data_IF_712919781725
#
_entry.id   IF_712919781725
#
_cell.length_a   1.000
_cell.length_b   1.000
_cell.length_c   1.000
_cell.angle_alpha   90.00
_cell.angle_beta   90.00
_cell.angle_gamma   90.00
#
_symmetry.space_group_name_H-M   'P 1'
#
loop_
_entity.id
_entity.type
_entity.pdbx_description
1 polymer ?
#
# COMPACT_ATOMS: atom_id res chain seq x y z
N UNK A 1 -6.33 4.41 -17.91
CA UNK A 1 -6.12 3.96 -16.46
C UNK A 1 -5.01 2.80 -16.86
N UNK A 2 -3.58 3.36 -16.36
CA UNK A 2 -2.97 2.23 -16.32
C UNK A 2 -2.86 1.23 -15.27
N UNK A 3 -2.47 0.03 -15.49
CA UNK A 3 -2.93 -1.23 -14.73
C UNK A 3 -1.66 -1.43 -13.98
N UNK A 4 -1.91 -1.42 -12.28
CA UNK A 4 -1.42 -1.60 -11.40
C UNK A 4 -1.21 -2.60 -10.45
N UNK A 5 0.25 -3.15 -10.33
CA UNK A 5 0.52 -4.47 -9.31
C UNK A 5 0.20 -4.15 -8.02
N UNK A 6 -0.32 -4.22 -7.11
CA UNK A 6 -0.52 -4.18 -5.97
C UNK A 6 -0.02 -5.28 -4.89
N UNK A 7 1.33 -5.32 -4.12
CA UNK A 7 1.80 -6.17 -3.63
C UNK A 7 1.12 -5.85 -2.33
N UNK A 8 1.03 -7.02 -1.14
CA UNK A 8 0.92 -6.56 0.21
C UNK A 8 1.92 -7.62 0.83
N UNK A 9 2.94 -6.64 1.66
CA UNK A 9 4.05 -7.37 2.48
C UNK A 9 4.05 -7.26 3.91
N UNK A 10 3.85 -8.53 4.59
CA UNK A 10 4.64 -8.18 5.82
C UNK A 10 6.27 -8.32 5.90
N UNK A 11 6.72 -7.53 6.80
CA UNK A 11 7.83 -7.81 6.99
C UNK A 11 8.99 -7.83 5.57
N UNK A 12 9.00 -8.91 4.82
CA UNK A 12 10.06 -9.78 4.07
C UNK A 12 9.14 -10.85 3.48
N UNK A 13 7.58 -10.99 3.63
CA UNK A 13 7.09 -12.11 3.52
C UNK A 13 5.94 -11.49 2.51
N UNK A 14 5.99 -11.84 1.40
CA UNK A 14 4.88 -11.54 0.48
C UNK A 14 3.33 -11.62 0.62
N UNK A 15 2.36 -11.41 1.56
CA UNK A 15 1.33 -12.00 1.83
C UNK A 15 0.23 -11.99 0.51
N UNK A 16 0.25 -11.38 0.39
CA UNK A 16 -0.90 -11.00 -1.44
C UNK A 16 -0.63 -10.39 -2.44
N UNK A 17 -1.01 -10.56 -3.41
CA UNK A 17 -0.59 -9.24 -4.64
C UNK A 17 -1.89 -9.41 -5.51
N UNK A 18 -2.40 -8.51 -6.11
CA UNK A 18 -3.66 -8.43 -6.80
C UNK A 18 -3.37 -6.64 -7.88
N UNK A 19 -3.71 -6.77 -9.36
CA UNK A 19 -3.87 -6.28 -10.29
C UNK A 19 -4.69 -5.37 -10.27
N UNK A 20 -4.72 -3.95 -10.03
CA UNK A 20 -5.64 -3.03 -10.48
C UNK A 20 -5.49 -1.83 -11.57
N UNK A 21 -6.73 -1.67 -11.59
CA UNK A 21 -6.64 0.12 -12.47
C UNK A 21 -6.94 1.07 -11.75
N UNK A 22 -5.67 2.07 -12.10
CA UNK A 22 -6.24 3.14 -11.52
C UNK A 22 -5.45 4.39 -11.89
N UNK A 23 -5.59 5.64 -11.80
CA UNK A 23 -5.05 6.69 -12.86
C UNK A 23 -3.91 6.93 -11.90
N UNK A 24 -3.30 6.76 -10.72
CA UNK A 24 -2.23 6.79 -9.55
C UNK A 24 -1.89 6.06 -9.26
N UNK A 25 -0.98 5.43 -8.75
CA UNK A 25 0.13 4.26 -7.62
C UNK A 25 -0.81 4.46 -6.16
N UNK A 26 -0.55 5.85 -6.16
CA UNK A 26 -1.39 6.06 -4.73
C UNK A 26 -3.07 5.43 -4.81
N UNK A 27 -3.85 6.04 -5.08
CA UNK A 27 -5.39 5.59 -6.15
C UNK A 27 -5.38 4.05 -6.10
N UNK A 28 -4.10 3.67 -6.86
CA UNK A 28 -4.07 1.49 -7.02
C UNK A 28 -4.57 0.75 -5.26
N UNK A 29 -2.79 1.07 -4.83
CA UNK A 29 -2.84 0.89 -3.08
C UNK A 29 -4.66 1.33 -2.47
N UNK A 30 -4.35 2.24 -2.34
CA UNK A 30 -5.83 2.71 -1.24
C UNK A 30 -7.38 1.95 -1.80
N UNK A 31 -7.19 1.69 -3.01
CA UNK A 31 -8.71 0.96 -3.99
C UNK A 31 -8.60 -0.57 -3.31
N UNK A 32 -7.11 -1.15 -3.28
CA UNK A 32 -6.74 -2.44 -2.83
C UNK A 32 -7.29 -2.61 -1.66
N UNK A 33 -6.89 -1.83 -0.63
CA UNK A 33 -6.25 -2.10 1.01
C UNK A 33 -7.71 -1.31 1.07
N UNK A 34 -8.44 -0.26 0.83
CA UNK A 34 -10.19 -0.13 1.08
C UNK A 34 -9.55 1.16 2.21
N UNK A 35 -7.79 1.21 2.32
CA UNK A 35 -7.57 2.34 3.47
C UNK A 35 -6.39 3.34 2.77
N UNK A 36 -6.56 4.37 3.82
CA UNK A 36 -5.11 5.50 3.34
C UNK A 36 -4.10 5.01 3.14
N UNK A 37 -3.24 5.27 2.95
CA UNK A 37 -2.05 4.55 2.33
C UNK A 37 -1.24 5.81 2.93
N UNK A 38 0.62 5.90 3.64
CA UNK A 38 1.54 6.79 3.04
C UNK A 38 2.30 6.56 2.54
N UNK A 39 3.69 6.87 2.05
CA UNK A 39 4.91 6.80 1.73
C UNK A 39 5.59 5.71 3.10
N UNK A 40 6.27 4.78 2.83
CA UNK A 40 6.58 3.73 3.28
C UNK A 40 8.05 4.41 3.93
N UNK A 41 7.32 4.17 5.59
CA UNK A 41 8.19 4.37 7.03
C UNK A 41 8.56 3.34 7.12
N UNK A 42 8.40 3.06 8.62
CA UNK A 42 8.87 2.21 9.21
C UNK A 42 8.11 0.73 9.52
N UNK A 43 6.83 0.88 9.24
CA UNK A 43 5.94 -0.56 9.64
C UNK A 43 6.57 -1.53 8.80
N UNK A 44 6.24 -2.99 9.50
CA UNK A 44 5.86 -4.20 9.17
C UNK A 44 5.21 -4.56 7.89
N UNK A 45 4.20 -3.73 8.09
CA UNK A 45 3.82 -3.76 7.00
C UNK A 45 2.80 -2.76 6.28
N UNK A 46 3.74 -3.15 4.73
CA UNK A 46 3.52 -2.66 3.61
C UNK A 46 3.04 -2.98 2.41
N UNK A 47 2.80 -2.23 1.30
CA UNK A 47 2.62 -2.71 0.08
C UNK A 47 3.78 -1.59 -0.77
N UNK A 48 3.49 -2.57 -1.92
CA UNK A 48 4.15 -2.32 -3.42
C UNK A 48 3.39 -1.96 -4.29
N UNK A 49 3.58 -1.02 -5.24
CA UNK A 49 2.44 -0.99 -6.22
C UNK A 49 3.69 -1.14 -7.32
N UNK A 50 4.00 -1.92 -8.49
CA UNK A 50 4.57 -2.10 -9.93
C UNK A 50 3.14 -1.77 -10.64
N UNK A 51 4.59 -0.35 -11.08
CA UNK A 51 3.32 -0.31 -12.42
C UNK A 51 4.75 -0.10 -13.94
N UNK A 52 3.77 -0.96 -14.32
CA UNK A 52 4.59 -2.06 -15.72
C UNK A 52 4.36 -0.92 -16.98
N UNK A 53 3.62 0.20 -17.13
CA UNK A 53 3.45 1.06 -17.97
C UNK A 53 4.86 1.88 -17.72
N UNK A 54 5.09 2.51 -16.78
CA UNK A 54 6.15 3.18 -16.76
C UNK A 54 7.43 2.41 -15.80
N UNK A 55 7.10 1.65 -16.07
CA UNK A 55 8.11 0.14 -15.30
C UNK A 55 9.04 1.18 -13.97
N UNK A 56 7.63 1.36 -13.08
CA UNK A 56 8.59 2.61 -12.21
C UNK A 56 7.51 1.43 -10.50
N UNK A 57 8.42 1.35 -9.78
CA UNK A 57 7.82 1.13 -8.18
C UNK A 57 7.63 1.90 -6.95
N UNK A 58 6.51 1.81 -6.73
CA UNK A 58 6.06 3.00 -5.35
C UNK A 58 5.71 2.11 -4.33
N UNK A 59 6.42 2.21 -3.04
CA UNK A 59 6.00 1.93 -1.47
C UNK A 59 5.59 2.40 -0.83
N UNK A 60 4.34 2.36 -0.16
CA UNK A 60 3.66 2.45 0.80
C UNK A 60 3.31 1.73 1.97
N UNK A 61 2.67 2.53 2.79
CA UNK A 61 2.60 1.79 4.19
C UNK A 61 1.13 2.45 4.58
N UNK A 62 0.18 1.37 4.77
CA UNK A 62 -1.28 2.06 5.68
C UNK A 62 -0.63 2.96 6.65
N UNK A 63 -1.23 3.81 6.81
CA UNK A 63 -1.45 4.69 7.82
C UNK A 63 -2.22 3.85 9.55
N UNK A 64 -1.73 3.44 9.85
CA UNK A 64 -1.81 2.94 11.07
C UNK A 64 -3.30 3.84 11.63
N UNK A 65 -4.33 4.15 11.50
CA UNK A 65 -5.20 5.74 12.02
C UNK A 65 -5.38 4.97 13.23
N UNK A 66 -5.16 4.23 14.07
CA UNK A 66 -5.84 4.05 15.42
C UNK A 66 -4.95 2.93 16.41
N UNK A 67 -3.47 2.88 16.02
CA UNK A 67 -2.90 2.23 17.56
C UNK A 67 -1.92 3.50 18.31
N UNK A 68 -2.29 4.71 17.78
CA UNK A 68 -2.03 5.72 19.26
C UNK A 68 -3.49 5.38 20.16
N UNK A 69 -2.90 4.35 21.02
CA UNK A 69 -3.93 4.09 21.91
C UNK A 69 -4.47 5.35 22.46
N UNK A 70 -5.63 4.76 22.43
CA UNK A 70 -6.74 5.49 23.84
C UNK A 70 -6.39 5.39 25.22
N UNK A 71 -4.90 5.78 25.56
CA UNK A 71 -4.67 5.54 27.09
C UNK A 71 -4.87 6.44 27.76
N UNK A 72 -6.50 6.92 27.68
CA UNK A 72 -6.92 7.71 28.57
C UNK A 72 -8.46 7.79 28.69
N UNK A 73 -8.46 7.15 29.87
CA UNK A 73 -9.40 7.08 30.94
C UNK A 73 -9.46 6.20 31.77
#
# INVERSE_FOLDING_TARGET
MPEYQVEEWHGEECVSSQATNADDPLSAVEKVTGQRVSPRALQEHWFRVVDEDARSTHEFSVEDGGAAADFAK
#
